data_IF_117789809265
#
_entry.id   IF_117789809265
#
_cell.length_a   1.000
_cell.length_b   1.000
_cell.length_c   1.000
_cell.angle_alpha   90.00
_cell.angle_beta   90.00
_cell.angle_gamma   90.00
#
_symmetry.space_group_name_H-M   'P 1'
#
loop_
_entity.id
_entity.type
_entity.pdbx_description
1 polymer ?
#
# COMPACT_ATOMS: atom_id res chain seq x y z
N UNK A 1 -9.39 28.73 23.60
CA UNK A 1 -8.48 27.90 22.45
C UNK A 1 -7.57 27.35 22.42
N UNK A 2 -6.76 27.15 23.44
CA UNK A 2 -5.85 25.77 24.02
C UNK A 2 -6.14 25.18 24.68
N UNK A 3 -7.91 25.34 25.18
CA UNK A 3 -8.60 24.24 26.09
C UNK A 3 -9.10 23.25 24.72
N UNK A 4 -9.38 23.55 23.55
CA UNK A 4 -10.34 23.17 22.86
C UNK A 4 -9.51 21.70 21.77
N UNK A 5 -8.21 22.24 22.16
CA UNK A 5 -6.64 21.40 21.45
C UNK A 5 -6.50 20.16 22.03
N UNK A 6 -6.49 20.67 23.22
CA UNK A 6 -6.01 19.33 24.14
C UNK A 6 -6.28 18.17 23.97
N UNK A 7 -8.31 17.80 23.52
CA UNK A 7 -8.84 16.29 23.71
C UNK A 7 -8.31 15.96 22.22
N UNK A 8 -8.11 17.18 20.82
CA UNK A 8 -7.98 16.52 19.74
C UNK A 8 -6.58 16.15 19.76
N UNK A 9 -5.66 16.92 20.40
CA UNK A 9 -4.00 15.96 20.42
C UNK A 9 -4.11 14.95 21.42
N UNK A 10 -4.81 14.50 22.45
CA UNK A 10 -5.27 13.65 23.05
C UNK A 10 -5.43 12.16 22.06
N UNK A 11 -6.72 12.68 21.81
CA UNK A 11 -7.48 11.85 20.74
C UNK A 11 -6.75 10.95 19.34
N UNK A 12 -5.89 12.03 18.78
CA UNK A 12 -5.02 11.51 17.83
C UNK A 12 -3.76 10.77 18.75
N UNK A 13 -3.30 10.97 19.76
CA UNK A 13 -2.08 10.69 20.47
C UNK A 13 -2.53 9.35 20.48
N UNK A 14 -3.29 9.01 21.70
CA UNK A 14 -3.87 7.82 21.60
C UNK A 14 -4.20 6.78 20.38
N UNK A 15 -4.63 7.14 19.38
CA UNK A 15 -4.81 6.69 18.12
C UNK A 15 -3.29 6.20 17.68
N UNK A 16 -2.35 7.17 17.31
CA UNK A 16 -1.47 6.81 16.85
C UNK A 16 -0.54 5.44 17.83
N UNK A 17 -0.48 5.37 18.97
CA UNK A 17 -0.15 4.97 20.53
C UNK A 17 -0.72 3.90 19.74
N UNK A 18 -1.82 3.38 19.53
CA UNK A 18 -2.67 2.43 19.24
C UNK A 18 -1.96 1.52 17.95
N UNK A 19 -1.89 2.48 17.02
CA UNK A 19 -1.31 1.90 15.53
C UNK A 19 0.27 1.77 15.63
N UNK A 20 0.86 2.16 16.62
CA UNK A 20 2.19 1.93 16.79
C UNK A 20 2.32 0.86 18.00
N UNK A 21 1.74 0.32 18.95
CA UNK A 21 1.54 -0.60 19.77
C UNK A 21 1.26 -2.05 18.31
N UNK A 22 0.24 -1.94 17.36
CA UNK A 22 -0.29 -2.58 16.81
C UNK A 22 1.10 -3.32 16.17
N UNK A 23 2.11 -1.93 15.04
CA UNK A 23 2.78 -2.31 14.92
C UNK A 23 4.17 -3.16 15.77
N UNK A 24 4.38 -2.92 16.79
CA UNK A 24 5.43 -4.01 17.27
C UNK A 24 5.05 -5.13 17.43
N UNK A 25 3.32 -5.42 17.36
CA UNK A 25 2.39 -6.72 18.03
C UNK A 25 2.95 -7.41 15.83
N UNK A 26 3.00 -6.93 15.30
CA UNK A 26 2.98 -7.24 13.91
C UNK A 26 4.18 -7.58 13.86
N UNK A 27 5.55 -7.12 14.07
CA UNK A 27 6.62 -7.62 13.62
C UNK A 27 7.03 -8.57 14.59
N UNK A 28 6.65 -8.72 16.13
CA UNK A 28 6.54 -9.55 17.04
C UNK A 28 6.40 -10.60 16.51
N UNK A 29 5.41 -10.80 16.11
CA UNK A 29 5.01 -12.29 15.85
C UNK A 29 5.49 -12.62 14.17
N UNK A 30 6.01 -11.72 13.20
CA UNK A 30 6.67 -12.13 12.02
C UNK A 30 8.25 -12.17 12.60
N UNK A 31 8.60 -12.21 13.39
CA UNK A 31 10.08 -11.87 13.96
C UNK A 31 9.97 -13.70 14.56
N UNK A 32 8.95 -13.90 15.85
CA UNK A 32 8.57 -15.09 16.29
C UNK A 32 8.52 -16.43 15.29
N UNK A 33 7.58 -16.11 13.86
CA UNK A 33 7.22 -17.06 13.33
C UNK A 33 8.54 -17.69 12.67
N UNK A 34 9.13 -16.50 11.93
CA UNK A 34 10.32 -16.84 10.95
C UNK A 34 11.68 -17.27 12.03
N UNK A 35 11.61 -16.66 13.96
CA UNK A 35 12.62 -17.83 14.21
C UNK A 35 12.04 -19.26 14.26
N UNK A 36 10.85 -19.47 14.53
CA UNK A 36 10.19 -21.20 14.75
C UNK A 36 10.67 -21.57 13.52
N UNK A 37 10.64 -21.05 12.52
CA UNK A 37 10.53 -21.80 10.79
C UNK A 37 12.08 -22.14 11.16
N UNK A 38 13.09 -21.67 11.00
CA UNK A 38 14.25 -21.83 11.14
C UNK A 38 14.92 -22.75 11.91
N UNK A 39 14.39 -23.29 12.88
CA UNK A 39 14.49 -24.36 13.57
C UNK A 39 13.69 -25.69 13.60
N UNK A 40 13.09 -25.90 12.91
CA UNK A 40 12.23 -27.02 12.50
C UNK A 40 12.29 -27.48 11.32
N UNK A 41 13.64 -28.73 12.02
CA UNK A 41 14.36 -29.79 11.07
C UNK A 41 13.51 -30.56 9.78
N UNK A 42 12.25 -30.19 9.56
CA UNK A 42 11.74 -31.25 8.43
C UNK A 42 11.48 -29.82 7.28
N UNK A 43 11.59 -28.65 7.22
CA UNK A 43 11.51 -27.77 6.59
C UNK A 43 12.44 -27.45 5.87
N UNK A 44 12.74 -27.84 4.38
CA UNK A 44 13.86 -27.44 3.48
C UNK A 44 13.46 -26.19 3.51
N UNK A 45 14.30 -25.43 4.03
CA UNK A 45 14.24 -23.59 4.24
C UNK A 45 14.46 -23.23 2.98
N UNK A 46 13.90 -23.11 1.80
CA UNK A 46 13.87 -22.16 0.84
C UNK A 46 13.22 -21.63 -0.12
N UNK A 47 11.98 -22.41 0.22
CA UNK A 47 10.65 -22.22 -0.68
C UNK A 47 10.31 -20.93 -0.55
N UNK A 48 9.99 -19.90 -1.15
CA UNK A 48 9.49 -18.48 -0.97
C UNK A 48 8.14 -18.69 -0.27
N UNK A 49 7.41 -19.56 -0.83
CA UNK A 49 5.89 -19.87 -0.92
C UNK A 49 5.79 -20.13 1.00
N UNK A 50 6.33 -20.90 1.42
CA UNK A 50 6.24 -21.36 3.10
C UNK A 50 6.77 -20.12 3.88
N UNK A 51 7.80 -19.83 3.69
CA UNK A 51 8.56 -18.56 4.17
C UNK A 51 7.08 -17.39 4.13
N UNK A 52 6.90 -17.00 3.02
CA UNK A 52 5.81 -16.28 3.22
C UNK A 52 4.42 -16.78 3.78
N UNK A 53 4.10 -17.81 3.77
CA UNK A 53 2.85 -18.44 4.34
C UNK A 53 3.02 -18.49 6.01
N UNK A 54 4.12 -18.70 6.36
CA UNK A 54 4.41 -18.80 7.74
C UNK A 54 4.86 -17.59 8.43
N UNK A 55 5.13 -16.10 7.75
CA UNK A 55 5.81 -14.96 8.19
C UNK A 55 4.00 -14.14 7.95
N UNK A 56 3.13 -14.53 7.26
CA UNK A 56 2.37 -13.43 6.75
C UNK A 56 1.41 -14.03 7.48
N UNK A 57 1.12 -15.48 7.16
CA UNK A 57 -0.40 -16.11 8.13
C UNK A 57 -0.65 -15.66 9.50
N UNK A 58 0.05 -15.80 10.57
CA UNK A 58 -0.17 -15.68 11.60
C UNK A 58 -0.31 -14.03 11.98
N UNK A 59 0.68 -12.97 11.27
CA UNK A 59 0.37 -11.31 11.21
C UNK A 59 -1.18 -10.97 10.80
N UNK A 60 -1.68 -11.70 9.72
CA UNK A 60 -3.26 -11.72 9.24
C UNK A 60 -4.40 -11.85 10.34
N UNK A 61 -4.11 -13.23 11.03
CA UNK A 61 -4.62 -13.96 11.67
C UNK A 61 -4.67 -13.54 13.09
N UNK A 62 -3.86 -12.75 13.47
CA UNK A 62 -3.08 -12.56 15.09
C UNK A 62 -2.89 -11.48 15.21
N UNK A 63 -2.05 -11.12 14.68
CA UNK A 63 -1.48 -9.48 14.79
C UNK A 63 -2.28 -8.44 14.52
N UNK A 64 -3.34 -8.41 13.25
CA UNK A 64 -4.17 -7.53 12.50
C UNK A 64 -5.27 -7.55 13.28
N UNK A 65 -6.09 -8.36 13.60
CA UNK A 65 -7.15 -8.39 14.35
C UNK A 65 -6.81 -7.59 15.88
N UNK A 66 -6.01 -8.39 16.70
CA UNK A 66 -5.34 -7.45 17.69
C UNK A 66 -5.20 -5.77 17.95
N UNK A 67 -4.42 -5.68 16.86
CA UNK A 67 -4.25 -4.11 16.17
C UNK A 67 -5.40 -3.30 16.10
N UNK A 68 -6.45 -4.14 15.60
CA UNK A 68 -8.03 -3.44 15.10
C UNK A 68 -8.43 -3.56 16.96
N UNK A 69 -8.58 -4.71 17.50
CA UNK A 69 -8.83 -4.61 18.68
C UNK A 69 -8.78 -3.29 19.83
N UNK A 70 -6.85 -3.05 19.73
CA UNK A 70 -6.81 -2.19 20.19
C UNK A 70 -7.02 -0.57 19.72
N UNK A 71 -7.23 -0.41 18.48
CA UNK A 71 -7.48 0.66 17.80
C UNK A 71 -9.09 0.91 18.35
N UNK A 72 -10.29 0.00 18.21
CA UNK A 72 -11.03 -0.09 18.98
C UNK A 72 -11.80 0.48 20.06
N UNK A 73 -10.59 0.95 21.06
CA UNK A 73 -10.39 1.66 22.47
C UNK A 73 -10.62 2.80 22.07
N UNK A 74 -10.41 3.60 21.26
CA UNK A 74 -10.67 4.66 20.51
C UNK A 74 -11.85 5.36 20.40
N UNK A 75 -12.83 6.19 20.74
CA UNK A 75 -14.05 6.25 20.35
C UNK A 75 -14.03 7.23 18.87
N UNK A 76 -15.21 6.63 18.09
CA UNK A 76 -15.05 6.75 16.65
C UNK A 76 -17.14 7.58 16.28
N UNK A 77 -16.31 8.14 14.92
CA UNK A 77 -18.21 8.18 14.59
C UNK A 77 -18.01 8.17 13.32
N UNK A 78 -19.53 7.01 12.70
CA UNK A 78 -19.27 6.13 11.75
C UNK A 78 -19.49 7.25 10.59
N UNK A 79 -18.80 7.08 8.95
CA UNK A 79 -19.12 7.99 7.91
C UNK A 79 -20.73 7.67 7.72
N UNK A 80 -21.37 8.30 7.19
CA UNK A 80 -22.70 8.16 6.53
C UNK A 80 -22.51 7.33 5.06
N UNK A 81 -23.71 6.71 5.31
CA UNK A 81 -23.34 5.10 3.99
C UNK A 81 -24.48 5.92 2.91
N UNK A 82 -23.26 6.05 1.07
CA UNK A 82 -23.47 6.67 0.56
C UNK A 82 -23.67 5.64 -0.55
N UNK A 83 -24.22 5.08 -1.73
CA UNK A 83 -23.95 4.56 -2.57
C UNK A 83 -23.48 5.16 -3.93
N UNK A 84 -22.52 4.31 -4.39
CA UNK A 84 -21.80 4.35 -5.36
C UNK A 84 -22.09 4.01 -6.88
N UNK A 85 -22.26 3.95 -7.89
CA UNK A 85 -22.79 3.52 -9.19
C UNK A 85 -21.69 3.00 -9.65
N UNK A 86 -21.84 1.72 -10.48
CA UNK A 86 -20.81 0.62 -11.18
C UNK A 86 -19.78 1.99 -11.49
N UNK A 87 -20.02 2.39 -12.32
CA UNK A 87 -19.67 3.23 -13.42
C UNK A 87 -18.98 4.51 -12.77
N UNK A 88 -19.41 4.96 -11.59
CA UNK A 88 -18.67 5.78 -10.47
C UNK A 88 -17.17 5.03 -10.11
N UNK A 89 -17.86 3.74 -10.02
CA UNK A 89 -16.52 2.93 -9.15
C UNK A 89 -15.63 2.32 -10.76
N UNK A 90 -16.11 2.17 -11.58
CA UNK A 90 -15.24 2.51 -12.82
C UNK A 90 -14.37 3.17 -13.22
N UNK A 91 -15.29 4.82 -13.02
CA UNK A 91 -14.30 5.84 -13.04
C UNK A 91 -13.16 5.61 -12.27
N UNK A 92 -13.59 5.70 -10.93
CA UNK A 92 -12.48 5.79 -9.66
C UNK A 92 -11.47 4.56 -10.11
N UNK A 93 -11.93 3.42 -10.39
CA UNK A 93 -10.16 2.85 -10.92
C UNK A 93 -9.96 3.38 -11.72
N UNK A 94 -10.01 3.71 -12.95
CA UNK A 94 -8.93 4.19 -14.03
C UNK A 94 -8.32 5.71 -12.97
N UNK A 95 -9.05 6.77 -12.59
CA UNK A 95 -8.41 7.25 -11.66
C UNK A 95 -7.51 6.35 -10.75
N UNK A 96 -7.50 6.11 -9.94
CA UNK A 96 -6.49 5.19 -9.14
C UNK A 96 -5.49 4.82 -9.76
N UNK A 97 -5.41 4.26 -10.71
CA UNK A 97 -4.70 3.61 -11.54
C UNK A 97 -3.73 4.69 -12.26
N UNK A 98 -4.24 5.90 -12.81
CA UNK A 98 -3.49 6.93 -13.05
C UNK A 98 -2.40 7.36 -12.16
N UNK A 99 -2.79 7.59 -10.73
CA UNK A 99 -2.44 8.10 -9.83
C UNK A 99 -1.56 7.17 -9.57
N UNK A 100 -1.61 5.45 -9.04
CA UNK A 100 -0.87 4.53 -8.79
C UNK A 100 0.63 5.06 -9.93
N UNK A 101 0.41 4.66 -11.30
CA UNK A 101 1.73 4.78 -12.11
C UNK A 101 2.20 6.08 -12.00
N UNK A 102 1.68 7.33 -11.66
CA UNK A 102 2.23 8.84 -11.98
C UNK A 102 2.96 8.89 -10.88
N UNK A 103 2.50 8.13 -9.31
CA UNK A 103 2.99 8.61 -8.07
C UNK A 103 4.33 7.42 -7.91
N UNK A 104 3.99 6.01 -8.32
CA UNK A 104 5.10 5.21 -8.93
C UNK A 104 6.74 5.51 -9.17
N UNK A 105 6.53 6.21 -10.49
CA UNK A 105 6.96 7.38 -11.53
C UNK A 105 8.01 7.93 -10.33
N UNK A 106 7.27 8.82 -9.11
CA UNK A 106 8.04 9.91 -8.71
C UNK A 106 9.20 9.22 -7.82
N UNK A 107 8.34 7.76 -6.89
CA UNK A 107 9.28 7.04 -6.21
C UNK A 107 10.36 6.36 -6.91
N UNK A 108 10.20 5.79 -7.98
CA UNK A 108 11.16 5.60 -8.94
C UNK A 108 12.34 6.34 -9.17
N UNK A 109 12.04 7.77 -9.55
CA UNK A 109 12.87 9.12 -9.39
C UNK A 109 13.86 8.93 -8.32
N UNK A 110 13.26 9.27 -7.14
CA UNK A 110 13.70 9.05 -5.82
C UNK A 110 14.60 8.12 -5.17
N UNK A 111 14.24 7.28 -5.55
CA UNK A 111 14.87 5.86 -5.80
C UNK A 111 16.65 6.00 -6.34
N UNK A 112 16.42 6.33 -7.92
CA UNK A 112 17.62 6.84 -8.54
C UNK A 112 17.91 7.57 -8.23
N UNK A 113 17.55 8.66 -7.58
CA UNK A 113 18.50 9.58 -7.36
C UNK A 113 19.51 9.41 -6.12
N UNK A 114 18.86 8.68 -4.77
CA UNK A 114 19.60 7.69 -3.71
C UNK A 114 20.11 7.22 -4.09
N UNK A 115 20.01 6.05 -5.06
CA UNK A 115 21.17 5.08 -5.58
C UNK A 115 22.36 5.64 -6.11
N UNK A 116 22.39 7.15 -6.79
CA UNK A 116 23.75 7.76 -7.10
C UNK A 116 24.42 8.09 -5.65
N UNK A 117 23.66 9.01 -5.12
CA UNK A 117 24.22 9.57 -3.67
C UNK A 117 24.82 8.41 -2.70
N UNK A 118 24.26 7.33 -2.97
CA UNK A 118 24.58 5.49 -2.13
C UNK A 118 25.83 5.09 -3.03
N UNK A 119 26.04 5.62 -4.31
CA UNK A 119 26.80 4.64 -4.95
C UNK A 119 26.60 2.98 -5.14
N UNK A 120 25.51 3.06 -5.04
CA UNK A 120 24.96 1.29 -4.86
C UNK A 120 23.47 1.84 -5.20
N UNK A 121 22.84 0.48 -5.95
CA UNK A 121 21.19 0.41 -6.23
C UNK A 121 20.72 0.35 -4.93
N UNK A 122 19.22 0.73 -5.24
CA UNK A 122 18.33 0.46 -4.12
C UNK A 122 17.67 -0.68 -4.33
N UNK A 123 17.62 -1.43 -3.71
CA UNK A 123 16.80 -3.04 -3.69
C UNK A 123 15.33 -2.76 -3.54
N UNK A 124 14.55 -3.59 -4.82
CA UNK A 124 13.40 -3.46 -4.76
C UNK A 124 12.88 -4.71 -4.15
N UNK A 125 12.74 -4.06 -2.99
CA UNK A 125 12.03 -6.08 -1.93
C UNK A 125 11.01 -6.62 -2.81
N UNK A 126 10.29 -5.93 -3.47
CA UNK A 126 9.21 -7.06 -4.37
C UNK A 126 9.33 -7.68 -5.53
N UNK A 127 10.48 -7.43 -6.27
CA UNK A 127 10.95 -7.73 -7.48
C UNK A 127 11.42 -9.13 -6.91
N UNK A 128 12.26 -9.86 -6.10
CA UNK A 128 13.02 -10.68 -5.67
C UNK A 128 11.24 -11.81 -5.19
N UNK A 129 10.49 -11.03 -4.70
CA UNK A 129 8.98 -12.21 -4.22
C UNK A 129 8.23 -12.47 -5.56
N UNK A 130 8.70 -11.50 -6.35
CA UNK A 130 7.52 -11.54 -7.60
C UNK A 130 7.69 -12.75 -8.41
N UNK A 131 9.10 -13.07 -8.81
CA UNK A 131 9.54 -13.99 -9.54
C UNK A 131 9.41 -15.40 -9.16
N UNK A 132 8.97 -15.99 -7.78
CA UNK A 132 9.97 -17.01 -6.97
C UNK A 132 8.37 -17.33 -6.48
N UNK A 133 7.87 -16.80 -6.01
CA UNK A 133 6.41 -16.84 -5.38
C UNK A 133 5.36 -17.64 -6.37
N UNK A 134 4.46 -18.60 -5.68
CA UNK A 134 3.31 -19.47 -6.36
C UNK A 134 2.11 -17.91 -6.65
N UNK A 135 1.37 -18.05 -7.61
CA UNK A 135 0.49 -17.25 -8.20
C UNK A 135 -0.98 -17.68 -6.97
N UNK A 136 -0.87 -18.50 -6.54
CA UNK A 136 -1.93 -18.90 -5.67
C UNK A 136 -1.52 -18.61 -4.55
N UNK A 137 -0.41 -18.25 -4.07
CA UNK A 137 -0.06 -17.93 -2.38
C UNK A 137 0.20 -15.98 -2.67
N UNK A 138 0.10 -15.61 -3.98
CA UNK A 138 0.37 -14.28 -3.83
C UNK A 138 -1.23 -14.34 -4.30
N UNK A 139 -2.33 -14.60 -4.44
CA UNK A 139 -3.49 -14.40 -4.70
C UNK A 139 -4.66 -14.05 -3.17
N UNK A 140 -4.15 -15.51 -2.66
CA UNK A 140 -4.81 -15.35 -1.10
C UNK A 140 -3.94 -14.38 -0.25
N UNK A 141 -2.71 -14.33 -0.58
CA UNK A 141 -1.92 -13.20 0.97
C UNK A 141 -2.33 -11.82 0.57
N UNK A 142 -1.63 -11.26 -1.10
CA UNK A 142 -1.58 -10.02 -1.58
C UNK A 142 -3.13 -9.68 -2.09
N UNK A 143 -3.91 -10.91 -2.94
CA UNK A 143 -4.94 -10.01 -3.08
C UNK A 143 -6.57 -10.07 -2.11
N UNK A 144 -6.62 -11.18 -1.17
CA UNK A 144 -7.61 -11.49 -0.32
C UNK A 144 -7.46 -10.90 1.17
N UNK A 145 -6.23 -11.05 1.66
CA UNK A 145 -5.91 -11.36 3.03
C UNK A 145 -5.25 -9.74 3.55
N UNK A 146 -4.39 -9.10 2.46
CA UNK A 146 -3.87 -7.94 2.66
C UNK A 146 -4.95 -6.72 2.47
N UNK A 147 -5.76 -7.00 1.00
CA UNK A 147 -6.79 -5.59 0.94
C UNK A 147 -7.86 -5.27 2.46
N UNK A 148 -8.19 -6.48 2.43
CA UNK A 148 -9.65 -6.71 2.95
C UNK A 148 -8.90 -6.23 4.89
N UNK A 149 -7.91 -6.70 5.27
CA UNK A 149 -7.52 -6.17 6.30
C UNK A 149 -7.25 -4.90 6.69
N UNK A 150 -6.39 -4.12 5.45
CA UNK A 150 -5.53 -3.23 5.81
C UNK A 150 -6.47 -1.95 5.34
N UNK A 151 -7.77 -2.11 4.66
CA UNK A 151 -8.86 -0.81 4.78
C UNK A 151 -9.72 -1.04 5.55
N UNK A 152 -10.17 -2.45 6.52
CA UNK A 152 -10.47 -2.42 7.72
C UNK A 152 -9.84 -1.48 8.44
N UNK A 153 -8.49 -1.39 9.02
CA UNK A 153 -7.70 -0.28 9.72
C UNK A 153 -7.71 0.63 8.85
N UNK A 154 -7.15 1.32 7.40
CA UNK A 154 -6.64 2.50 7.49
C UNK A 154 -8.15 3.22 7.00
N UNK A 155 -9.24 2.56 6.43
CA UNK A 155 -9.94 3.07 6.01
C UNK A 155 -11.25 3.31 7.40
N UNK A 156 -11.55 1.96 7.55
CA UNK A 156 -13.08 1.66 8.20
C UNK A 156 -12.14 2.12 9.96
N UNK A 157 -11.33 1.74 10.39
CA UNK A 157 -10.90 2.06 11.53
C UNK A 157 -10.50 3.49 11.98
N UNK A 158 -9.48 3.95 11.08
CA UNK A 158 -8.70 5.19 11.20
C UNK A 158 -9.74 6.16 11.16
N UNK A 159 -10.23 6.41 9.67
CA UNK A 159 -11.46 7.85 9.32
C UNK A 159 -12.22 7.21 10.27
N UNK A 160 -13.08 6.29 10.73
CA UNK A 160 -13.95 6.75 11.47
C UNK A 160 -13.64 7.52 12.89
N UNK A 161 -12.47 7.43 12.96
CA UNK A 161 -12.01 8.08 14.02
C UNK A 161 -11.18 9.29 14.15
N UNK A 162 -11.49 9.98 12.86
CA UNK A 162 -10.48 10.79 11.98
C UNK A 162 -11.57 11.85 11.85
N UNK A 163 -12.85 11.39 11.09
CA UNK A 163 -13.31 12.50 10.18
C UNK A 163 -14.15 13.26 10.79
N UNK A 164 -14.68 13.22 12.20
CA UNK A 164 -15.31 14.32 13.09
C UNK A 164 -14.61 15.86 12.75
N UNK A 165 -13.24 15.67 12.54
CA UNK A 165 -12.33 16.87 12.53
C UNK A 165 -12.12 17.36 10.97
N UNK A 166 -12.90 16.74 10.41
CA UNK A 166 -12.94 17.47 8.65
C UNK A 166 -11.99 15.99 8.03
N UNK A 167 -12.65 15.58 6.67
CA UNK A 167 -12.40 14.93 5.70
C UNK A 167 -11.03 14.94 5.44
N UNK A 168 -10.61 16.51 5.30
CA UNK A 168 -9.54 16.54 4.68
C UNK A 168 -8.12 16.18 5.54
N UNK A 169 -8.56 15.99 6.86
CA UNK A 169 -7.75 15.72 7.71
C UNK A 169 -7.51 13.74 8.23
N UNK A 170 -8.85 13.63 7.83
CA UNK A 170 -8.85 12.37 8.14
C UNK A 170 -8.56 11.57 6.88
N UNK A 171 -9.04 11.88 5.46
CA UNK A 171 -7.74 11.51 4.51
C UNK A 171 -6.25 11.53 4.29
N UNK A 172 -5.99 12.45 4.41
CA UNK A 172 -4.33 12.86 4.84
C UNK A 172 -4.00 11.95 5.51
N UNK A 173 -4.23 12.02 7.05
CA UNK A 173 -3.72 11.14 8.01
C UNK A 173 -4.01 9.39 7.38
N UNK A 174 -4.90 9.25 7.09
CA UNK A 174 -5.36 7.54 6.43
C UNK A 174 -4.05 7.15 5.14
N UNK A 175 -3.72 7.98 4.30
CA UNK A 175 -2.59 8.54 3.36
C UNK A 175 -1.64 7.88 4.03
N UNK A 176 -1.17 8.85 4.58
CA UNK A 176 0.58 8.98 5.83
C UNK A 176 0.49 7.55 6.38
N UNK A 177 -0.78 7.31 7.53
CA UNK A 177 -0.38 6.05 7.36
C UNK A 177 -0.49 4.71 6.81
N UNK A 178 -0.65 4.76 5.73
CA UNK A 178 -1.10 3.47 4.69
C UNK A 178 -0.13 3.36 4.13
N UNK A 179 0.35 4.34 3.87
CA UNK A 179 2.17 4.93 3.20
C UNK A 179 2.82 4.74 3.68
N UNK A 180 3.49 4.72 4.85
CA UNK A 180 4.35 4.83 5.95
C UNK A 180 4.21 2.88 6.39
N UNK A 181 2.81 2.20 6.48
CA UNK A 181 3.22 1.31 6.48
C UNK A 181 3.49 0.16 6.05
N UNK A 182 4.00 0.53 4.88
CA UNK A 182 4.59 -0.46 3.93
C UNK A 182 6.10 -0.62 4.27
N UNK A 183 6.67 0.45 4.87
CA UNK A 183 8.00 -0.11 5.24
C UNK A 183 9.45 0.25 4.35
N UNK A 184 8.82 0.22 2.84
CA UNK A 184 9.88 0.85 1.94
C UNK A 184 9.57 1.93 1.09
N UNK A 185 10.96 2.52 0.16
CA UNK A 185 10.70 3.92 -0.06
C UNK A 185 10.21 3.74 -1.72
N UNK A 186 9.76 2.67 -2.21
CA UNK A 186 9.44 2.11 -3.72
C UNK A 186 7.90 2.37 -3.77
N UNK A 187 7.08 1.39 -3.00
CA UNK A 187 5.95 1.65 -2.49
C UNK A 187 5.74 2.62 -1.54
N UNK A 188 6.22 3.53 -0.41
CA UNK A 188 5.69 4.52 -0.16
C UNK A 188 4.61 5.40 -0.81
N UNK A 189 5.43 6.22 -1.97
CA UNK A 189 5.01 7.23 -2.63
C UNK A 189 3.48 6.95 -3.58
N UNK A 190 3.32 5.40 -4.33
CA UNK A 190 2.25 5.26 -4.38
C UNK A 190 1.42 4.51 -3.42
N UNK A 191 1.39 3.95 -1.97
CA UNK A 191 0.77 3.44 -1.18
C UNK A 191 0.11 4.80 -0.50
N UNK A 192 1.03 6.19 -0.62
CA UNK A 192 0.59 7.26 0.46
C UNK A 192 -0.58 7.79 -0.60
N UNK A 193 -0.68 7.73 -1.64
CA UNK A 193 -1.56 8.42 -2.70
C UNK A 193 -3.05 8.05 -3.12
N UNK A 194 -2.70 6.41 -3.17
CA UNK A 194 -3.71 5.49 -2.65
C UNK A 194 -4.80 5.46 -2.25
N UNK A 195 -3.54 5.76 -0.93
CA UNK A 195 -4.52 5.52 0.70
C UNK A 195 -5.55 6.99 0.75
N UNK A 196 -4.65 8.19 0.19
CA UNK A 196 -5.60 9.66 0.25
C UNK A 196 -6.70 9.26 -1.05
N UNK A 197 -6.69 8.75 -1.61
CA UNK A 197 -7.76 8.32 -2.75
C UNK A 197 -8.85 7.38 -2.55
N UNK A 198 -8.34 6.91 -1.74
CA UNK A 198 -9.17 5.65 -1.05
C UNK A 198 -9.93 6.09 0.34
N UNK A 199 -9.22 6.98 0.81
CA UNK A 199 -9.76 7.17 2.10
C UNK A 199 -10.86 8.50 1.65
N UNK A 200 -10.78 9.35 0.28
CA UNK A 200 -11.23 9.76 -0.07
C UNK A 200 -12.83 9.56 -0.78
N UNK A 201 -12.57 8.50 -1.11
CA UNK A 201 -13.77 7.41 -2.11
C UNK A 201 -14.88 6.59 -0.34
N UNK A 202 -14.08 6.34 0.66
CA UNK A 202 -14.56 6.03 1.91
C UNK A 202 -15.28 6.64 2.74
N UNK A 203 -14.72 8.22 2.94
CA UNK A 203 -15.70 9.39 3.23
C UNK A 203 -16.65 9.76 2.36
N UNK A 204 -17.00 9.78 1.50
CA UNK A 204 -18.00 9.90 0.63
C UNK A 204 -19.27 8.64 0.29
N UNK A 205 -18.39 7.65 0.74
CA UNK A 205 -19.71 6.58 0.57
C UNK A 205 -19.95 5.74 2.31
N UNK A 206 -19.15 5.94 3.27
CA UNK A 206 -18.88 5.18 4.26
C UNK A 206 -19.56 3.59 4.14
N UNK A 207 -18.65 3.25 2.90
CA UNK A 207 -18.91 1.69 2.42
C UNK A 207 -17.68 1.02 2.22
N UNK A 208 -17.26 0.28 2.95
CA UNK A 208 -15.87 -0.02 2.41
C UNK A 208 -15.62 -0.75 1.80
N UNK A 209 -16.27 -1.75 1.22
CA UNK A 209 -16.79 -2.94 0.13
C UNK A 209 -15.95 -2.19 -1.47
N UNK A 210 -16.33 -1.06 -1.61
CA UNK A 210 -15.70 -0.45 -2.63
C UNK A 210 -14.09 -0.24 -3.08
N UNK A 211 -13.95 0.02 -1.73
CA UNK A 211 -12.63 0.51 -1.67
C UNK A 211 -11.65 -1.15 -1.52
N UNK A 212 -12.29 -1.86 -0.81
CA UNK A 212 -11.76 -3.19 -0.76
C UNK A 212 -11.65 -3.90 -1.92
N UNK A 213 -12.93 -3.94 -3.36
CA UNK A 213 -12.74 -4.45 -4.42
C UNK A 213 -11.69 -3.58 -5.00
N UNK A 214 -11.39 -2.48 -5.10
CA UNK A 214 -10.72 -1.55 -5.21
C UNK A 214 -9.10 -1.70 -5.29
N UNK A 215 -8.95 -2.00 -4.03
CA UNK A 215 -7.61 -2.85 -3.74
C UNK A 215 -7.31 -3.93 -3.99
N UNK A 216 -8.22 -4.87 -4.23
CA UNK A 216 -8.29 -6.34 -4.67
C UNK A 216 -7.79 -6.01 -6.23
N UNK A 217 -8.36 -5.66 -7.19
CA UNK A 217 -8.49 -5.76 -8.02
C UNK A 217 -6.47 -5.04 -8.56
N UNK A 218 -6.25 -3.87 -8.24
CA UNK A 218 -4.93 -3.22 -8.19
C UNK A 218 -4.23 -4.35 -7.56
N UNK A 219 -4.26 -4.72 -6.53
CA UNK A 219 -3.38 -6.12 -5.79
C UNK A 219 -3.49 -7.42 -6.87
N UNK A 220 -4.70 -7.93 -7.91
CA UNK A 220 -4.42 -8.85 -8.64
C UNK A 220 -3.86 -8.47 -9.78
N UNK A 221 -3.92 -7.51 -10.17
CA UNK A 221 -3.27 -7.04 -11.88
C UNK A 221 -1.81 -6.64 -10.94
N UNK A 222 -1.59 -6.00 -10.31
CA UNK A 222 -0.21 -6.15 -10.03
C UNK A 222 0.68 -6.99 -9.55
N UNK A 223 0.17 -8.02 -8.82
CA UNK A 223 1.20 -9.29 -8.19
C UNK A 223 0.55 -10.74 -9.43
N UNK A 224 -0.75 -11.29 -9.21
CA UNK A 224 -0.66 -11.98 -10.12
C UNK A 224 -1.13 -12.30 -11.54
N UNK A 225 -1.05 -11.17 -12.12
CA UNK A 225 -1.41 -11.29 -13.39
C UNK A 225 0.36 -10.94 -13.93
N UNK A 226 1.00 -9.91 -12.93
CA UNK A 226 2.32 -9.97 -13.61
C UNK A 226 3.46 -10.82 -13.45
N UNK A 227 3.16 -11.99 -12.15
CA UNK A 227 3.58 -12.78 -12.14
C UNK A 227 3.41 -13.84 -13.56
N UNK A 228 2.28 -13.86 -13.68
CA UNK A 228 1.96 -14.82 -15.10
C UNK A 228 2.84 -14.29 -16.44
N UNK A 229 2.45 -12.74 -16.65
CA UNK A 229 3.75 -11.94 -17.40
C UNK A 229 5.18 -12.05 -17.62
N UNK A 230 5.77 -11.92 -16.31
CA UNK A 230 7.07 -11.89 -15.90
C UNK A 230 7.50 -13.34 -16.42
N UNK A 231 6.33 -14.50 -16.02
CA UNK A 231 7.08 -16.02 -16.27
C UNK A 231 6.93 -16.24 -17.91
N UNK A 232 5.95 -15.58 -18.39
CA UNK A 232 6.01 -15.71 -19.79
C UNK A 232 6.71 -15.07 -20.87
N UNK A 233 7.30 -14.13 -20.48
CA UNK A 233 8.95 -13.39 -21.16
C UNK A 233 10.38 -14.06 -20.54
N UNK A 234 9.88 -15.16 -19.58
CA UNK A 234 11.67 -15.32 -18.99
C UNK A 234 12.26 -14.69 -18.77
N UNK A 235 11.82 -13.58 -18.14
CA UNK A 235 12.48 -12.16 -17.52
C UNK A 235 14.03 -12.54 -16.94
N UNK A 236 14.36 -13.47 -16.33
CA UNK A 236 15.50 -13.61 -16.27
C UNK A 236 16.81 -13.92 -16.85
N UNK A 237 16.24 -14.99 -18.48
CA UNK A 237 16.78 -14.90 -19.08
C UNK A 237 16.98 -14.21 -20.39
N UNK A 238 16.04 -13.69 -20.35
CA UNK A 238 16.46 -12.28 -21.24
C UNK A 238 17.12 -11.37 -20.62
N UNK A 239 16.72 -10.91 -19.56
CA UNK A 239 17.92 -9.78 -19.01
C UNK A 239 19.46 -10.43 -18.55
N UNK A 240 19.69 -11.87 -18.76
CA UNK A 240 21.23 -12.39 -18.77
C UNK A 240 21.67 -12.40 -20.33
N UNK A 241 20.73 -12.45 -21.32
CA UNK A 241 20.58 -12.36 -22.84
C UNK A 241 20.97 -11.45 -22.99
N UNK A 242 19.92 -10.25 -22.68
CA UNK A 242 20.75 -8.98 -23.26
C UNK A 242 21.73 -8.10 -22.64
N UNK A 243 22.08 -8.72 -21.40
CA UNK A 243 23.14 -8.14 -20.53
C UNK A 243 24.23 -8.89 -20.67
N UNK A 244 24.50 -9.86 -21.74
CA UNK A 244 25.25 -10.82 -22.06
C UNK A 244 26.50 -10.16 -23.63
N UNK A 245 25.27 -9.11 -24.29
CA UNK A 245 25.59 -8.66 -25.17
C UNK A 245 25.67 -9.83 -26.58
N UNK A 246 25.39 -11.54 -26.34
CA UNK A 246 25.21 -12.14 -27.27
C UNK A 246 23.88 -11.66 -27.84
N UNK A 247 23.80 -11.44 -29.12
CA UNK A 247 22.66 -11.32 -30.21
C UNK A 247 22.36 -12.85 -30.31
N UNK A 248 22.48 -13.88 -30.17
CA UNK A 248 22.64 -14.63 -30.79
C UNK A 248 21.18 -15.74 -29.85
N UNK A 249 22.18 -15.93 -28.58
CA UNK A 249 21.39 -15.68 -27.28
C UNK A 249 20.23 -15.05 -26.86
N UNK A 250 19.80 -13.71 -27.12
CA UNK A 250 19.29 -12.88 -27.10
C UNK A 250 17.74 -12.74 -28.08
N UNK A 251 18.36 -13.78 -29.65
CA UNK A 251 17.62 -14.07 -30.47
C UNK A 251 17.08 -14.98 -30.40
N UNK A 252 17.80 -15.85 -29.83
CA UNK A 252 17.09 -17.38 -29.14
C UNK A 252 16.11 -16.94 -28.13
N UNK A 253 16.14 -16.60 -27.04
CA UNK A 253 15.28 -16.09 -25.99
C UNK A 253 13.65 -15.56 -26.47
N UNK A 254 14.04 -14.37 -27.12
CA UNK A 254 12.73 -13.40 -27.88
C UNK A 254 12.08 -14.38 -29.07
N UNK A 255 12.79 -15.11 -29.42
CA UNK A 255 12.08 -15.92 -31.00
C UNK A 255 11.25 -17.28 -30.06
N UNK A 256 11.73 -17.45 -28.71
CA UNK A 256 10.95 -18.99 -28.16
C UNK A 256 10.11 -18.60 -27.32
N UNK A 257 10.38 -17.20 -26.67
CA UNK A 257 8.91 -16.74 -26.35
C UNK A 257 8.37 -15.16 -26.97
N UNK A 258 8.20 -15.44 -27.76
CA UNK A 258 7.47 -14.22 -28.73
C UNK A 258 5.92 -14.14 -28.10
N UNK A 259 5.36 -15.10 -27.83
CA UNK A 259 3.33 -15.11 -27.37
C UNK A 259 3.45 -14.08 -26.44
N UNK A 260 4.73 -14.54 -25.17
CA UNK A 260 4.56 -14.23 -23.76
C UNK A 260 5.92 -12.90 -24.07
N UNK A 261 5.74 -12.23 -24.90
CA UNK A 261 6.40 -10.78 -25.02
C UNK A 261 5.22 -9.89 -25.71
N UNK A 262 4.69 -10.14 -26.68
CA UNK A 262 3.09 -10.05 -27.33
C UNK A 262 2.63 -9.72 -26.31
N UNK A 263 2.09 -11.01 -24.92
CA UNK A 263 1.08 -10.39 -24.17
C UNK A 263 1.42 -9.38 -23.33
N UNK A 264 2.61 -9.34 -22.79
CA UNK A 264 3.41 -8.37 -21.83
C UNK A 264 3.18 -6.81 -22.30
N UNK A 265 3.55 -6.98 -24.25
CA UNK A 265 3.45 -5.67 -24.87
C UNK A 265 1.99 -5.24 -24.95
N UNK A 266 0.64 -5.95 -25.28
CA UNK A 266 -0.51 -5.53 -25.20
C UNK A 266 -1.00 -5.21 -23.72
N UNK A 267 -0.39 -5.93 -22.58
CA UNK A 267 -0.52 -5.67 -21.38
C UNK A 267 -0.11 -4.30 -20.76
N UNK A 268 0.98 -3.89 -21.61
CA UNK A 268 1.52 -2.63 -21.72
C UNK A 268 0.64 -1.27 -22.12
N UNK A 269 0.54 -1.48 -23.43
CA UNK A 269 -0.71 -0.56 -23.69
C UNK A 269 -2.37 -0.42 -22.97
N UNK A 270 -2.10 -1.65 -22.35
CA UNK A 270 -3.80 -2.00 -21.60
C UNK A 270 -3.62 -0.77 -20.58
N UNK A 271 -2.54 -1.01 -20.00
CA UNK A 271 -2.11 -0.15 -18.55
C UNK A 271 -2.46 1.26 -19.29
N UNK A 272 -1.12 1.74 -19.78
CA UNK A 272 -1.24 3.11 -20.15
C UNK A 272 -2.53 3.28 -20.95
N UNK A 273 -3.30 2.55 -21.73
CA UNK A 273 -4.85 3.08 -21.68
C UNK A 273 -5.89 3.30 -20.75
N UNK A 274 -5.67 2.77 -19.39
CA UNK A 274 -6.09 3.06 -17.94
C UNK A 274 -5.25 4.26 -17.28
N UNK A 275 -4.25 4.32 -17.38
CA UNK A 275 -3.33 5.74 -16.99
C UNK A 275 -4.17 6.78 -17.92
N UNK A 276 -4.35 6.53 -18.94
CA UNK A 276 -4.60 8.11 -19.78
C UNK A 276 -5.95 8.22 -19.37
N UNK A 277 -7.06 7.39 -19.92
CA UNK A 277 -8.21 7.39 -19.27
C UNK A 277 -7.97 7.98 -17.69
N UNK A 278 -7.70 7.31 -16.80
CA UNK A 278 -7.73 7.83 -15.65
C UNK A 278 -7.61 9.27 -15.01
N UNK A 279 -6.47 9.75 -16.26
CA UNK A 279 -5.77 11.23 -15.98
C UNK A 279 -7.14 11.99 -16.73
N UNK A 280 -7.51 11.94 -17.78
CA UNK A 280 -8.85 12.21 -18.17
C UNK A 280 -9.98 12.22 -17.35
N UNK A 281 -10.19 11.09 -16.72
CA UNK A 281 -11.56 11.42 -15.61
C UNK A 281 -10.79 11.96 -14.63
N UNK A 282 -9.99 12.23 -14.23
CA UNK A 282 -9.50 12.92 -13.19
C UNK A 282 -9.69 14.36 -13.30
N UNK A 283 -9.30 14.70 -14.07
CA UNK A 283 -9.42 16.06 -14.60
C UNK A 283 -10.79 16.54 -15.06
N UNK A 284 -12.04 15.75 -15.53
CA UNK A 284 -13.09 16.03 -15.94
C UNK A 284 -14.06 16.25 -14.22
N UNK A 285 -13.56 15.31 -13.21
CA UNK A 285 -14.16 15.39 -12.21
C UNK A 285 -14.02 16.03 -11.37
N UNK A 286 -12.66 16.68 -11.15
CA UNK A 286 -11.70 17.19 -10.01
C UNK A 286 -12.30 18.05 -9.27
N UNK A 287 -13.32 18.88 -9.85
CA UNK A 287 -13.98 19.91 -9.26
C UNK A 287 -15.03 19.28 -8.68
N UNK A 288 -15.37 18.13 -8.84
CA UNK A 288 -16.31 17.57 -7.86
C UNK A 288 -15.77 16.92 -6.80
N UNK A 289 -15.02 16.33 -6.81
CA UNK A 289 -14.06 16.11 -5.26
C UNK A 289 -14.21 16.96 -4.32
N UNK A 290 -14.75 17.32 -3.82
CA UNK A 290 -15.23 18.16 -2.19
C UNK A 290 -14.97 17.62 -1.34
N UNK A 291 -14.21 17.82 0.04
CA UNK A 291 -14.01 17.34 1.15
C UNK A 291 -14.85 18.67 1.78
N UNK A 292 -15.49 17.94 2.94
CA UNK A 292 -16.41 18.59 4.00
C UNK A 292 -15.28 19.16 4.91
N UNK A 293 -16.21 20.13 5.37
CA UNK A 293 -15.03 20.73 6.60
C UNK A 293 -15.53 20.23 8.14
N UNK A 294 -14.23 20.55 9.11
CA UNK A 294 -14.74 19.59 10.37
C UNK A 294 -16.39 20.35 11.19
N UNK A 295 -16.55 19.35 11.38
CA UNK A 295 -18.04 19.32 12.68
C UNK A 295 -17.30 20.15 13.58
N UNK A 296 -16.55 20.01 14.25
CA UNK A 296 -15.97 20.85 14.92
C UNK A 296 -14.92 22.49 14.93
N UNK A 297 -15.21 23.18 15.25
CA UNK A 297 -14.52 24.12 14.46
C UNK A 297 -13.17 24.51 15.26
N UNK A 298 -12.16 24.31 14.57
CA UNK A 298 -10.52 24.09 15.47
C UNK A 298 -10.26 25.80 14.20
N UNK A 299 -8.98 26.23 15.41
CA UNK A 299 -8.49 26.97 14.62
C UNK A 299 -7.67 26.87 13.33
N UNK A 300 -7.79 27.29 12.35
CA UNK A 300 -6.75 26.82 11.27
C UNK A 300 -5.26 26.55 11.62
N UNK A 301 -4.59 26.09 11.12
CA UNK A 301 -3.32 25.34 11.40
C UNK A 301 -3.20 24.76 12.66
N UNK A 302 -4.26 25.02 13.62
CA UNK A 302 -3.51 24.19 14.59
C UNK A 302 -4.02 22.70 15.04
N UNK A 303 -5.09 22.02 14.17
CA UNK A 303 -5.39 21.11 13.86
C UNK A 303 -4.75 20.34 13.25
N UNK A 304 -3.69 20.53 12.24
CA UNK A 304 -2.28 19.87 11.68
C UNK A 304 -1.30 19.45 12.55
N UNK A 305 -1.01 20.22 13.61
CA UNK A 305 -0.42 20.37 14.73
C UNK A 305 -0.83 19.53 15.92
N UNK A 306 -1.99 19.49 16.01
CA UNK A 306 -3.02 18.85 16.64
C UNK A 306 -2.71 17.54 16.70
N UNK A 307 -3.25 16.91 15.07
CA UNK A 307 -3.17 15.53 15.11
C UNK A 307 -1.73 15.04 14.44
N UNK A 308 -0.86 15.47 14.37
CA UNK A 308 0.50 15.21 13.64
C UNK A 308 1.38 15.33 14.53
N UNK A 309 1.97 16.19 15.66
CA UNK A 309 3.10 16.24 16.14
C UNK A 309 2.80 15.87 17.91
N UNK A 310 2.62 14.52 18.12
CA UNK A 310 2.30 14.53 19.40
C UNK A 310 2.77 12.83 19.63
N UNK A 311 2.86 12.62 20.59
CA UNK A 311 4.09 11.32 20.70
C UNK A 311 3.52 10.15 20.54
N UNK A 312 2.17 9.64 19.93
CA UNK A 312 1.98 8.03 19.59
C UNK A 312 1.79 8.41 18.26
N UNK A 313 1.90 9.93 17.18
CA UNK A 313 1.86 9.54 16.17
C UNK A 313 3.21 9.68 15.88
N UNK A 314 4.11 10.60 16.31
CA UNK A 314 5.80 10.43 15.81
C UNK A 314 6.14 8.81 16.14
N UNK A 315 6.01 8.24 17.50
CA UNK A 315 6.35 7.04 17.88
C UNK A 315 5.83 6.28 16.29
N UNK A 316 4.82 5.99 16.04
CA UNK A 316 4.66 5.36 14.90
C UNK A 316 5.37 5.64 13.79
N UNK A 317 4.85 6.85 13.47
CA UNK A 317 5.85 7.55 12.07
C UNK A 317 7.78 7.14 12.51
N UNK A 318 8.26 7.16 13.41
CA UNK A 318 9.71 7.29 13.49
C UNK A 318 9.84 5.88 13.57
N UNK A 319 9.21 4.76 13.57
CA UNK A 319 9.38 3.35 13.43
C UNK A 319 9.23 3.09 12.03
N UNK A 320 8.77 3.82 11.10
CA UNK A 320 8.28 3.06 10.03
C UNK A 320 9.58 3.96 9.18
N UNK A 321 9.80 5.16 9.40
CA UNK A 321 10.95 5.74 8.45
C UNK A 321 12.11 5.24 9.27
N UNK A 322 12.01 4.70 10.35
CA UNK A 322 13.20 3.58 10.15
C UNK A 322 13.56 2.55 9.53
N UNK A 323 12.63 1.65 9.26
CA UNK A 323 12.32 0.77 8.95
C UNK A 323 12.81 1.17 7.02
N UNK A 324 12.18 2.15 6.56
CA UNK A 324 12.57 2.84 5.16
C UNK A 324 13.50 3.30 5.10
N UNK A 325 14.42 3.84 5.88
CA UNK A 325 16.24 4.47 6.00
C UNK A 325 16.96 3.06 5.98
N UNK A 326 16.53 2.35 7.32
CA UNK A 326 17.47 0.82 7.12
C UNK A 326 17.20 -0.03 5.54
N UNK A 327 15.99 -0.11 4.65
CA UNK A 327 16.15 -0.63 3.67
C UNK A 327 16.32 0.02 2.40
N UNK A 328 16.60 1.48 2.36
CA UNK A 328 17.44 2.00 1.52
C UNK A 328 19.03 1.84 1.26
N UNK A 329 19.44 1.87 3.07
CA UNK A 329 21.28 1.74 3.14
C UNK A 329 21.72 0.35 3.05
N UNK A 330 20.42 -1.31 3.17
CA UNK A 330 21.23 -2.30 2.69
C UNK A 330 21.66 -2.50 1.16
#
# INVERSE_FOLDING_TARGET
>A
MEYEIKPIRHHFMKLGLMYFLGTLLIFGVQYAAAFLIVKLPFIGIYDTDIWLIVTMLPMYLISMPLMMLLIRQVPSVPVEKHRMTFVQWLTAFFICYAMMYLSNLIGLGLTFVISIVKGSPVDNALADIVTDINPWTAFFIMVLCAPVLEELIFRKLLIDRTVKYGEKIAVLFSGIFFGLFHGNLNQFAYAFILGVFWGFIYVKTGKILYTICMHMVVNFLGSVVSIFLIRSIAYEELMYASGSGDIEALMNVVSTHLPGLMLFGLYGLTVLGFVITGIVCLAVNYQKMKLLPAEIPVPKGKLFSAAFLNAGVILFAAFWIIQIILQLLQ
#
